data_IF_379527318904
#
_entry.id   IF_379527318904
#
_cell.length_a   1.000
_cell.length_b   1.000
_cell.length_c   1.000
_cell.angle_alpha   90.00
_cell.angle_beta   90.00
_cell.angle_gamma   90.00
#
_symmetry.space_group_name_H-M   'P 1'
#
loop_
_entity.id
_entity.type
_entity.pdbx_description
1 polymer ?
#
# COMPACT_ATOMS: atom_id res chain seq x y z
N UNK A 1 7.43 -47.75 59.12
CA UNK A 1 6.51 -48.06 58.20
C UNK A 1 6.84 -47.39 56.94
N UNK A 2 6.53 -47.90 55.88
CA UNK A 2 7.07 -47.28 53.96
C UNK A 2 5.78 -46.68 53.69
N UNK A 3 5.93 -46.31 52.38
CA UNK A 3 4.87 -45.88 51.44
C UNK A 3 4.82 -44.30 51.33
N UNK A 4 5.01 -43.73 50.36
CA UNK A 4 5.49 -43.04 48.52
C UNK A 4 4.21 -42.61 48.56
N UNK A 5 3.83 -41.11 48.29
CA UNK A 5 2.76 -41.03 47.46
C UNK A 5 2.78 -40.48 45.90
N UNK A 6 1.75 -40.94 45.01
CA UNK A 6 1.75 -41.21 43.55
C UNK A 6 1.48 -39.97 43.27
N UNK A 7 2.47 -39.68 41.96
CA UNK A 7 1.65 -38.88 40.78
C UNK A 7 1.16 -38.87 40.05
N UNK A 8 0.35 -37.71 40.18
CA UNK A 8 -0.76 -37.89 39.22
C UNK A 8 -1.38 -36.22 38.58
N UNK A 9 -0.45 -36.33 37.54
CA UNK A 9 -0.57 -34.87 36.54
C UNK A 9 -1.19 -35.10 35.39
N UNK A 10 -2.73 -34.77 35.41
CA UNK A 10 -3.81 -34.62 34.57
C UNK A 10 -3.04 -34.15 33.43
N UNK A 11 -3.93 -35.04 32.11
CA UNK A 11 -3.89 -34.15 31.21
C UNK A 11 -4.59 -33.77 30.68
N UNK A 12 -4.35 -32.49 29.69
CA UNK A 12 -5.06 -31.69 29.13
C UNK A 12 -4.83 -31.97 27.64
N UNK A 13 -6.01 -31.65 26.69
CA UNK A 13 -5.33 -31.60 25.21
C UNK A 13 -5.29 -30.87 24.06
N UNK A 14 -4.27 -30.92 23.49
CA UNK A 14 -3.68 -30.03 22.43
C UNK A 14 -4.44 -30.57 20.86
N UNK A 15 -5.50 -29.73 20.79
CA UNK A 15 -5.84 -29.63 19.67
C UNK A 15 -4.53 -29.78 18.75
N UNK A 16 -4.61 -30.44 17.58
CA UNK A 16 -3.13 -30.45 16.90
C UNK A 16 -3.79 -30.40 15.01
N UNK A 17 -3.60 -29.18 14.98
CA UNK A 17 -4.29 -28.99 12.88
C UNK A 17 -3.20 -28.05 11.90
N UNK A 18 -1.94 -28.83 12.48
CA UNK A 18 -0.60 -27.97 11.20
C UNK A 18 -0.20 -29.58 10.39
N UNK A 19 -0.57 -29.17 8.82
CA UNK A 19 -0.28 -30.29 8.11
C UNK A 19 1.30 -30.54 8.12
N UNK A 20 1.57 -31.78 8.06
CA UNK A 20 3.25 -32.18 7.94
C UNK A 20 4.32 -31.23 7.04
N UNK A 21 5.73 -30.40 7.45
CA UNK A 21 5.89 -30.10 6.27
C UNK A 21 7.51 -31.20 5.97
N UNK A 22 7.89 -31.89 4.78
CA UNK A 22 8.52 -32.85 4.26
C UNK A 22 10.34 -32.45 4.53
N UNK A 23 11.04 -33.43 5.37
CA UNK A 23 12.29 -33.22 5.26
C UNK A 23 13.05 -32.40 4.30
N UNK A 24 13.90 -31.66 4.03
CA UNK A 24 14.92 -31.17 3.38
C UNK A 24 16.17 -31.95 3.16
N UNK A 25 16.15 -32.98 2.99
CA UNK A 25 17.32 -33.46 2.30
C UNK A 25 18.45 -32.86 1.75
N UNK A 26 20.09 -32.88 2.40
CA UNK A 26 21.27 -32.32 1.56
C UNK A 26 21.59 -33.08 0.20
N UNK A 27 21.38 -32.76 -0.67
CA UNK A 27 21.82 -33.30 -2.11
C UNK A 27 22.87 -33.16 -2.44
N UNK A 28 23.76 -34.38 -2.44
CA UNK A 28 24.90 -34.50 -3.01
C UNK A 28 25.57 -34.03 -4.44
N UNK A 29 26.81 -33.41 -4.59
CA UNK A 29 27.14 -33.10 -5.66
C UNK A 29 27.13 -34.66 -7.06
N UNK A 30 26.21 -34.40 -7.77
CA UNK A 30 26.73 -35.42 -9.22
C UNK A 30 27.61 -34.88 -9.96
N UNK A 31 29.22 -35.14 -10.27
CA UNK A 31 29.77 -35.09 -11.47
C UNK A 31 29.56 -36.29 -12.20
N UNK A 32 29.37 -35.57 -13.51
CA UNK A 32 29.23 -35.90 -15.19
C UNK A 32 30.03 -36.13 -16.03
N UNK A 33 30.62 -36.90 -16.22
CA UNK A 33 31.71 -37.22 -16.90
C UNK A 33 32.18 -36.17 -18.86
N UNK A 34 33.30 -35.93 -18.88
CA UNK A 34 33.76 -35.20 -20.05
C UNK A 34 33.65 -36.35 -21.31
N UNK A 35 33.72 -34.93 -22.27
CA UNK A 35 34.49 -35.39 -23.71
C UNK A 35 34.31 -34.13 -24.78
N UNK A 36 35.75 -33.39 -24.88
CA UNK A 36 36.90 -33.70 -26.19
C UNK A 36 36.14 -33.44 -27.29
N UNK A 37 36.61 -32.43 -27.99
CA UNK A 37 38.22 -32.12 -28.60
C UNK A 37 37.72 -30.72 -29.21
N UNK A 38 39.18 -29.94 -29.29
CA UNK A 38 39.07 -28.71 -30.30
C UNK A 38 40.28 -27.73 -29.62
N UNK A 39 41.37 -27.98 -30.02
CA UNK A 39 42.73 -27.38 -29.51
C UNK A 39 43.03 -25.81 -30.04
N UNK A 40 43.51 -24.68 -29.48
CA UNK A 40 44.43 -23.50 -29.42
C UNK A 40 44.14 -22.45 -30.35
N UNK A 41 44.78 -21.00 -30.34
CA UNK A 41 46.32 -21.54 -30.35
C UNK A 41 46.47 -20.50 -28.88
N UNK A 42 47.51 -19.88 -28.25
CA UNK A 42 47.86 -19.14 -26.97
C UNK A 42 48.08 -17.69 -27.62
N UNK A 43 47.61 -16.86 -26.75
CA UNK A 43 47.63 -15.55 -26.99
C UNK A 43 48.86 -14.97 -27.51
N UNK A 44 49.18 -13.83 -28.67
CA UNK A 44 50.18 -13.59 -28.67
C UNK A 44 50.54 -12.70 -27.14
N UNK A 45 51.63 -12.67 -26.78
CA UNK A 45 52.16 -11.62 -26.15
C UNK A 45 52.77 -10.38 -26.78
N UNK A 46 51.78 -9.31 -26.46
CA UNK A 46 52.20 -7.81 -27.13
C UNK A 46 53.12 -7.38 -26.33
N UNK A 47 53.93 -7.13 -27.52
CA UNK A 47 55.31 -6.78 -27.18
C UNK A 47 54.80 -4.94 -26.73
N UNK A 48 55.53 -3.78 -26.03
CA UNK A 48 55.49 -3.11 -25.80
C UNK A 48 56.43 -2.26 -26.76
N UNK A 49 55.76 -1.16 -27.37
CA UNK A 49 55.71 -0.31 -28.58
C UNK A 49 56.10 0.90 -27.92
N UNK A 50 57.61 0.62 -27.41
CA UNK A 50 58.24 1.97 -27.27
C UNK A 50 58.13 3.43 -28.63
N UNK A 51 57.18 4.28 -28.44
CA UNK A 51 57.43 5.93 -29.07
C UNK A 51 55.96 6.35 -29.01
N UNK A 52 56.03 7.57 -28.10
CA UNK A 52 55.81 8.58 -28.75
C UNK A 52 54.69 9.43 -28.78
N UNK A 53 54.62 10.34 -27.16
CA UNK A 53 54.08 11.46 -27.44
C UNK A 53 52.70 11.74 -26.22
N UNK A 54 53.25 12.34 -25.31
CA UNK A 54 51.93 13.11 -24.93
C UNK A 54 51.48 14.17 -25.33
N UNK A 55 50.16 13.86 -25.48
CA UNK A 55 49.34 15.20 -25.57
C UNK A 55 48.34 15.06 -24.70
N UNK A 56 48.92 16.24 -23.86
CA UNK A 56 47.62 17.34 -22.78
C UNK A 56 46.62 17.41 -23.16
N UNK A 57 45.52 16.69 -22.94
CA UNK A 57 43.95 16.63 -23.08
C UNK A 57 43.25 16.90 -21.65
N UNK A 58 43.65 17.57 -20.93
CA UNK A 58 42.29 18.38 -19.43
C UNK A 58 40.85 18.64 -20.32
N UNK A 59 40.38 17.76 -20.82
CA UNK A 59 38.98 17.79 -21.11
C UNK A 59 38.20 16.62 -20.50
N UNK A 60 38.17 16.60 -19.09
CA UNK A 60 37.69 15.92 -18.10
C UNK A 60 36.01 15.48 -18.80
N UNK A 61 35.89 14.57 -19.50
CA UNK A 61 34.91 13.58 -20.19
C UNK A 61 34.09 12.95 -19.29
N UNK A 62 32.87 13.48 -18.77
CA UNK A 62 32.20 13.32 -17.04
C UNK A 62 31.77 12.02 -17.82
N UNK A 63 32.05 10.84 -16.68
CA UNK A 63 31.75 9.62 -17.18
C UNK A 63 30.47 9.42 -17.05
N UNK A 64 29.64 8.98 -18.24
CA UNK A 64 28.54 8.67 -18.90
C UNK A 64 27.81 7.88 -17.67
N UNK A 65 26.27 8.43 -17.27
CA UNK A 65 25.70 7.68 -16.23
C UNK A 65 25.29 6.70 -16.69
N UNK A 66 25.54 5.04 -16.00
CA UNK A 66 25.28 3.82 -16.35
C UNK A 66 24.20 3.95 -16.21
N UNK A 67 22.44 3.21 -16.65
CA UNK A 67 21.34 3.16 -16.91
C UNK A 67 21.62 1.67 -16.12
N UNK A 68 20.76 2.10 -14.58
CA UNK A 68 19.76 0.82 -14.28
C UNK A 68 19.32 -0.03 -15.03
N UNK A 69 19.46 -1.86 -15.01
CA UNK A 69 18.86 -2.47 -15.85
C UNK A 69 17.54 -2.59 -15.09
N UNK A 70 16.42 -3.07 -16.29
CA UNK A 70 14.93 -2.82 -16.03
C UNK A 70 14.55 -4.17 -14.63
N UNK A 71 13.78 -3.16 -13.99
CA UNK A 71 13.54 -4.01 -12.60
C UNK A 71 14.39 -3.46 -11.12
N UNK A 72 15.45 -3.23 -11.52
CA UNK A 72 16.66 -2.90 -10.59
C UNK A 72 15.78 -1.69 -9.69
N UNK A 73 15.53 -0.55 -10.00
CA UNK A 73 14.53 0.38 -9.57
C UNK A 73 13.57 0.27 -8.89
N UNK A 74 12.64 -0.19 -9.48
CA UNK A 74 11.48 -0.82 -8.90
C UNK A 74 11.72 -1.55 -7.71
N UNK A 75 12.40 -2.09 -7.68
CA UNK A 75 12.94 -3.80 -6.58
C UNK A 75 13.70 -2.55 -5.30
N UNK A 76 14.72 -1.68 -5.51
CA UNK A 76 14.75 -0.77 -4.97
C UNK A 76 13.60 0.14 -4.13
N UNK A 77 12.96 0.33 -5.03
CA UNK A 77 11.56 1.72 -4.62
C UNK A 77 10.55 0.47 -3.60
N UNK A 78 10.47 -0.58 -3.82
CA UNK A 78 9.61 -1.31 -3.10
C UNK A 78 10.50 -1.71 -1.67
N UNK A 79 11.58 -2.03 -1.80
CA UNK A 79 12.40 -2.03 -0.29
C UNK A 79 12.60 -0.86 0.57
N UNK A 80 12.55 0.36 -0.22
CA UNK A 80 12.63 1.70 0.39
C UNK A 80 10.97 1.81 1.04
N UNK A 81 10.14 1.53 0.46
CA UNK A 81 8.76 2.34 0.96
C UNK A 81 7.59 1.17 1.27
N UNK A 82 8.41 0.11 1.35
CA UNK A 82 8.01 -0.91 2.87
C UNK A 82 8.98 -0.64 4.15
N UNK A 83 10.24 -0.19 4.01
CA UNK A 83 10.82 0.35 5.29
C UNK A 83 10.48 1.45 5.77
N UNK A 84 10.06 2.10 5.11
CA UNK A 84 9.09 3.75 5.66
C UNK A 84 7.70 3.75 5.39
N UNK A 85 7.11 4.45 6.66
CA UNK A 85 5.84 4.87 6.92
C UNK A 85 5.50 6.18 6.08
N UNK A 86 6.05 6.71 5.65
CA UNK A 86 5.72 8.15 4.50
C UNK A 86 4.57 8.48 4.09
N UNK A 87 3.53 9.00 4.14
CA UNK A 87 2.64 9.73 2.60
C UNK A 87 3.14 9.33 1.47
N UNK A 88 2.51 7.98 0.56
CA UNK A 88 3.02 8.24 -0.76
C UNK A 88 2.16 9.11 -1.43
N UNK A 89 0.67 9.93 -1.00
CA UNK A 89 -0.08 10.63 -1.36
C UNK A 89 0.40 12.09 -1.11
N UNK A 90 0.48 13.41 -2.05
CA UNK A 90 0.91 14.86 -1.65
C UNK A 90 -0.57 15.34 -0.50
N UNK A 91 0.05 15.35 0.61
CA UNK A 91 -1.26 16.26 1.58
C UNK A 91 -2.28 16.98 1.48
N UNK A 92 -1.80 18.17 0.35
CA UNK A 92 -2.60 19.13 -0.28
C UNK A 92 -3.33 18.84 -1.60
N UNK A 93 -2.91 18.33 -2.51
CA UNK A 93 -4.35 17.57 -3.50
C UNK A 93 -5.46 16.52 -2.30
N UNK A 94 -4.88 15.53 -1.64
CA UNK A 94 -5.46 14.71 -0.77
C UNK A 94 -6.20 15.37 -0.42
N UNK A 95 -6.06 16.67 0.50
CA UNK A 95 -6.74 17.23 1.57
C UNK A 95 -8.13 18.15 0.85
N UNK A 96 -7.84 18.21 -0.34
CA UNK A 96 -8.79 19.62 -1.11
C UNK A 96 -10.06 18.41 -1.68
N UNK A 97 -9.49 17.11 -1.76
CA UNK A 97 -10.53 16.36 -2.20
C UNK A 97 -11.45 15.77 -0.71
N UNK A 98 -10.75 15.72 -0.04
CA UNK A 98 -11.16 15.48 1.61
C UNK A 98 -12.31 16.49 1.93
N UNK A 99 -11.97 18.23 1.47
CA UNK A 99 -12.92 18.80 1.87
C UNK A 99 -14.19 18.88 0.69
N UNK A 100 -14.21 19.08 -0.72
CA UNK A 100 -14.92 18.87 -1.30
C UNK A 100 -15.96 17.77 -0.85
N UNK A 101 -15.71 16.51 -0.71
CA UNK A 101 -16.56 15.21 0.19
C UNK A 101 -17.27 16.15 1.24
N UNK A 102 -16.69 16.67 2.31
CA UNK A 102 -17.38 16.94 3.17
C UNK A 102 -18.16 18.15 2.98
N UNK A 103 -17.91 18.74 2.57
CA UNK A 103 -18.23 20.48 2.17
C UNK A 103 -19.80 19.54 1.42
N UNK A 104 -20.12 18.91 0.41
CA UNK A 104 -21.40 17.74 -0.32
C UNK A 104 -22.08 17.65 0.48
N UNK A 105 -21.64 16.55 1.94
CA UNK A 105 -22.03 16.15 2.83
C UNK A 105 -22.93 17.74 4.29
N UNK A 106 -22.07 18.73 4.15
CA UNK A 106 -22.16 19.29 4.84
C UNK A 106 -23.67 20.37 3.88
N UNK A 107 -23.79 20.66 2.76
CA UNK A 107 -24.69 21.25 2.13
C UNK A 107 -25.92 20.52 2.12
N UNK A 108 -25.94 19.05 2.19
CA UNK A 108 -27.23 18.37 2.63
C UNK A 108 -27.80 18.61 4.10
N UNK A 109 -26.71 18.79 4.97
CA UNK A 109 -27.04 18.90 6.25
C UNK A 109 -27.82 20.56 6.27
N UNK A 110 -27.23 21.24 5.22
CA UNK A 110 -27.78 22.60 5.61
C UNK A 110 -29.17 22.90 5.28
N UNK A 111 -29.80 21.67 3.78
CA UNK A 111 -31.10 21.63 3.48
C UNK A 111 -32.20 20.97 4.42
N UNK A 112 -31.61 20.09 5.25
CA UNK A 112 -32.54 19.54 6.26
C UNK A 112 -32.56 21.02 7.54
N UNK A 113 -31.64 21.79 7.69
CA UNK A 113 -31.78 23.16 8.62
C UNK A 113 -32.86 23.67 7.72
N UNK A 114 -32.93 24.47 6.78
CA UNK A 114 -33.82 24.86 5.89
C UNK A 114 -35.32 24.14 5.79
N UNK A 115 -35.21 22.91 5.87
CA UNK A 115 -36.60 22.51 5.97
C UNK A 115 -37.11 22.54 7.69
N UNK A 116 -36.58 22.38 8.72
CA UNK A 116 -37.22 22.86 9.90
C UNK A 116 -37.28 24.00 10.05
N UNK A 117 -36.63 24.84 9.51
CA UNK A 117 -37.46 26.42 9.37
C UNK A 117 -38.42 26.59 8.84
N UNK A 118 -39.12 25.85 7.51
CA UNK A 118 -39.99 25.79 6.98
C UNK A 118 -40.91 25.13 7.93
N UNK A 119 -40.77 24.16 8.58
CA UNK A 119 -41.73 22.90 9.80
C UNK A 119 -42.07 24.10 10.67
N UNK A 120 -40.98 24.50 11.08
CA UNK A 120 -41.50 25.45 12.23
C UNK A 120 -42.26 26.49 11.92
N UNK A 121 -42.73 26.92 10.53
CA UNK A 121 -43.72 27.73 9.94
C UNK A 121 -45.07 27.17 10.03
N UNK A 122 -45.09 25.92 9.69
CA UNK A 122 -46.23 25.07 9.66
C UNK A 122 -46.41 25.03 11.05
N UNK A 123 -45.80 24.44 12.08
CA UNK A 123 -46.27 24.24 13.75
C UNK A 123 -46.84 25.83 14.21
N UNK A 124 -46.02 26.70 14.05
CA UNK A 124 -46.83 28.04 14.01
C UNK A 124 -48.17 28.26 13.10
N UNK A 125 -48.37 28.23 12.28
CA UNK A 125 -49.44 28.56 11.25
C UNK A 125 -50.76 27.53 12.31
N UNK A 126 -50.35 26.56 12.49
CA UNK A 126 -51.29 25.46 13.42
C UNK A 126 -51.44 25.79 14.62
N UNK A 127 -50.70 26.93 15.44
CA UNK A 127 -50.78 27.55 16.45
C UNK A 127 -50.08 26.51 17.75
N UNK A 128 -49.29 26.30 17.39
CA UNK A 128 -48.01 25.08 17.93
C UNK A 128 -47.01 25.77 18.31
N UNK A 129 -46.05 25.17 19.02
CA UNK A 129 -44.71 25.65 19.29
C UNK A 129 -44.10 24.66 18.89
N UNK A 130 -44.91 23.28 18.97
CA UNK A 130 -43.93 21.80 18.49
C UNK A 130 -43.93 21.14 17.15
N UNK A 131 -43.05 21.38 16.60
CA UNK A 131 -43.02 20.43 15.39
C UNK A 131 -43.44 18.83 15.05
N UNK A 132 -44.03 18.53 14.38
CA UNK A 132 -44.61 16.97 14.13
C UNK A 132 -44.48 16.98 12.91
N UNK A 133 -44.68 15.25 12.90
CA UNK A 133 -44.45 14.72 11.37
C UNK A 133 -45.11 15.29 9.93
N UNK A 134 -46.55 15.54 10.91
CA UNK A 134 -47.14 16.79 10.02
C UNK A 134 -46.72 17.64 8.88
N UNK A 135 -45.95 18.18 9.92
CA UNK A 135 -45.59 19.71 9.69
C UNK A 135 -44.23 19.52 8.47
N UNK A 136 -43.60 18.69 8.71
CA UNK A 136 -42.43 18.04 7.99
C UNK A 136 -43.15 17.76 6.86
N UNK A 137 -43.91 16.83 6.51
CA UNK A 137 -44.50 16.26 5.72
C UNK A 137 -45.14 17.63 4.79
N UNK A 138 -45.38 18.65 5.07
CA UNK A 138 -46.31 18.98 4.85
C UNK A 138 -44.95 20.45 3.69
N UNK A 139 -44.08 20.90 4.53
CA UNK A 139 -43.17 21.49 4.40
C UNK A 139 -42.68 20.63 3.01
N UNK A 140 -42.27 19.49 3.08
CA UNK A 140 -41.69 18.53 1.85
C UNK A 140 -42.73 18.98 0.48
N UNK A 141 -43.93 19.21 0.86
CA UNK A 141 -44.95 18.90 0.38
C UNK A 141 -45.13 20.15 -0.92
N UNK A 142 -44.90 21.72 -0.14
CA UNK A 142 -45.31 22.63 -0.62
C UNK A 142 -43.55 23.07 -1.28
N UNK A 143 -42.52 22.45 -0.77
CA UNK A 143 -41.09 22.61 -1.68
C UNK A 143 -41.23 22.02 -2.70
N UNK A 144 -41.98 20.85 -2.53
CA UNK A 144 -41.92 19.99 -4.13
C UNK A 144 -40.74 19.39 -4.21
N UNK A 145 -40.70 18.59 -5.45
CA UNK A 145 -39.89 17.30 -5.74
C UNK A 145 -38.44 17.78 -5.70
N UNK A 146 -38.25 19.43 -5.81
CA UNK A 146 -36.46 19.86 -6.03
C UNK A 146 -36.16 20.50 -4.72
N UNK A 147 -36.87 20.24 -3.66
CA UNK A 147 -36.47 20.52 -1.94
C UNK A 147 -36.66 19.67 -1.09
N UNK A 148 -37.47 18.35 -1.85
CA UNK A 148 -37.57 17.59 -0.78
C UNK A 148 -36.55 16.43 -1.89
N UNK A 149 -35.10 15.86 -0.79
CA UNK A 149 -34.21 15.25 -1.35
C UNK A 149 -34.52 14.29 -1.96
N UNK A 150 -34.49 13.92 -3.20
CA UNK A 150 -33.83 12.63 -3.80
C UNK A 150 -33.05 11.43 -3.09
#
# INVERSE_FOLDING_TARGET
>A
MAQTVQKGKRKQPSDSSDPPTPPHTKKSRTATARKSTGGRPPNPIQRPNVGGVRADAEDARQPRKKRFRPGTVALREIRKYQKSTDLLIRKLPFSRVVREIALDMMTDMNDYMHLFEDANLCAIHAKRVTIMQRDIQLARRIRGPWGGMA
#
